data_IF_842418900347
#
_entry.id   IF_842418900347
#
_cell.length_a   1.000
_cell.length_b   1.000
_cell.length_c   1.000
_cell.angle_alpha   90.00
_cell.angle_beta   90.00
_cell.angle_gamma   90.00
#
_symmetry.space_group_name_H-M   'P 1'
#
loop_
_entity.id
_entity.type
_entity.pdbx_description
1 polymer ?
#
# COMPACT_ATOMS: atom_id res chain seq x y z
N UNK A 1 -8.68 -39.14 -5.17
CA UNK A 1 -9.83 -38.71 -3.99
C UNK A 1 -9.20 -37.76 -3.02
N UNK A 2 -7.89 -37.95 -2.66
CA UNK A 2 -7.71 -36.62 -1.73
C UNK A 2 -7.25 -35.72 -2.32
N UNK A 3 -6.61 -35.58 -3.96
CA UNK A 3 -6.17 -34.81 -4.73
C UNK A 3 -7.27 -33.34 -5.21
N UNK A 4 -8.58 -33.81 -5.95
CA UNK A 4 -9.66 -33.28 -5.89
C UNK A 4 -10.50 -32.25 -4.69
N UNK A 5 -10.03 -33.11 -3.48
CA UNK A 5 -10.36 -32.04 -2.39
C UNK A 5 -9.75 -30.99 -2.06
N UNK A 6 -8.27 -31.14 -2.46
CA UNK A 6 -7.09 -30.20 -2.07
C UNK A 6 -7.50 -29.08 -2.48
N UNK A 7 -7.73 -29.78 -4.28
CA UNK A 7 -7.60 -28.38 -5.56
C UNK A 7 -9.33 -27.60 -5.18
N UNK A 8 -10.47 -28.51 -4.92
CA UNK A 8 -11.64 -27.84 -4.74
C UNK A 8 -11.28 -26.64 -3.27
N UNK A 9 -10.74 -27.42 -2.25
CA UNK A 9 -10.44 -26.04 -1.03
C UNK A 9 -9.58 -25.20 -1.67
N UNK A 10 -8.69 -25.51 -2.40
CA UNK A 10 -7.33 -24.36 -2.82
C UNK A 10 -8.34 -23.12 -3.77
N UNK A 11 -8.90 -23.91 -4.03
CA UNK A 11 -10.29 -22.81 -5.95
C UNK A 11 -11.41 -22.11 -4.91
N UNK A 12 -11.82 -22.97 -3.74
CA UNK A 12 -12.56 -22.05 -3.11
C UNK A 12 -12.03 -20.64 -2.52
N UNK A 13 -10.71 -21.19 -1.70
CA UNK A 13 -9.91 -20.15 -0.86
C UNK A 13 -9.58 -19.28 -1.82
N UNK A 14 -8.66 -19.89 -2.78
CA UNK A 14 -8.56 -18.59 -4.20
C UNK A 14 -9.91 -17.74 -4.73
N UNK A 15 -10.79 -18.25 -4.53
CA UNK A 15 -12.40 -17.51 -5.05
C UNK A 15 -13.16 -16.57 -4.04
N UNK A 16 -12.76 -17.11 -3.23
CA UNK A 16 -12.82 -16.23 -1.97
C UNK A 16 -12.27 -14.84 -1.57
N UNK A 17 -11.11 -15.28 -1.58
CA UNK A 17 -9.68 -14.37 -1.82
C UNK A 17 -9.76 -12.95 -2.93
N UNK A 18 -10.37 -13.70 -3.85
CA UNK A 18 -10.41 -12.94 -5.21
C UNK A 18 -11.87 -12.18 -5.04
N UNK A 19 -12.79 -12.86 -4.77
CA UNK A 19 -13.95 -11.70 -4.36
C UNK A 19 -13.70 -11.21 -3.29
N UNK A 20 -12.97 -10.89 -2.67
CA UNK A 20 -12.95 -10.07 -1.60
C UNK A 20 -12.13 -8.86 -1.67
N UNK A 21 -11.23 -8.84 -2.71
CA UNK A 21 -10.41 -7.49 -2.93
C UNK A 21 -10.88 -7.24 -4.77
N UNK A 22 -12.51 -7.17 -4.99
CA UNK A 22 -13.02 -7.33 -6.29
C UNK A 22 -13.49 -5.93 -6.81
N UNK A 23 -13.68 -5.01 -5.77
CA UNK A 23 -13.87 -3.70 -6.16
C UNK A 23 -12.63 -2.75 -6.71
N UNK A 24 -12.66 -2.18 -8.06
CA UNK A 24 -11.33 -1.66 -8.50
C UNK A 24 -10.69 -0.47 -7.59
N UNK A 25 -11.63 0.05 -6.67
CA UNK A 25 -11.66 1.06 -5.70
C UNK A 25 -10.57 0.33 -4.35
N UNK A 26 -10.42 -0.82 -4.01
CA UNK A 26 -9.37 -2.14 -3.07
C UNK A 26 -8.60 -2.04 -4.08
N UNK A 27 -8.55 -2.40 -5.20
CA UNK A 27 -6.87 -2.82 -6.07
C UNK A 27 -6.35 -1.53 -5.69
N UNK A 28 -7.14 -0.57 -6.34
CA UNK A 28 -6.45 1.02 -6.45
C UNK A 28 -5.78 1.25 -5.24
N UNK A 29 -6.62 1.07 -3.71
CA UNK A 29 -5.64 1.54 -2.58
C UNK A 29 -4.87 0.41 -2.20
N UNK A 30 -4.74 -0.53 -2.65
CA UNK A 30 -3.62 -1.65 -2.47
C UNK A 30 -2.23 -0.98 -3.15
N UNK A 31 -2.20 -0.82 -4.86
CA UNK A 31 -1.38 -0.32 -5.18
C UNK A 31 -1.00 1.04 -5.13
N UNK A 32 -1.62 2.00 -4.96
CA UNK A 32 -1.54 3.24 -4.47
C UNK A 32 -0.80 3.26 -3.04
N UNK A 33 -0.94 2.06 -1.79
CA UNK A 33 -0.10 2.37 -0.16
C UNK A 33 1.13 1.57 -0.80
N UNK A 34 1.21 0.32 -2.19
CA UNK A 34 2.86 -0.45 -2.18
C UNK A 34 2.90 0.97 -2.96
N UNK A 35 2.89 2.02 -3.54
CA UNK A 35 3.97 2.50 -4.30
C UNK A 35 3.88 4.21 -3.15
N UNK A 36 2.95 4.49 -2.50
CA UNK A 36 3.33 5.15 -1.39
C UNK A 36 4.52 5.01 -0.40
N UNK A 37 4.63 3.57 -0.09
CA UNK A 37 5.49 2.68 0.64
C UNK A 37 6.98 3.29 -0.32
N UNK A 38 7.30 2.41 -1.69
CA UNK A 38 8.53 2.26 -2.29
C UNK A 38 8.69 4.04 -2.37
N UNK A 39 8.33 5.10 -2.78
CA UNK A 39 8.31 6.25 -2.66
C UNK A 39 9.11 7.16 -1.32
N UNK A 40 8.14 6.72 0.00
CA UNK A 40 8.66 7.21 1.26
C UNK A 40 10.33 6.23 1.24
N UNK A 41 10.20 5.15 1.08
CA UNK A 41 11.73 4.20 0.87
C UNK A 41 12.33 4.56 0.66
N UNK A 42 12.44 5.36 -0.92
CA UNK A 42 13.28 6.02 -1.68
C UNK A 42 14.00 6.97 -1.20
N UNK A 43 13.07 8.02 -0.84
CA UNK A 43 13.26 9.59 -0.23
C UNK A 43 13.70 9.25 0.92
N UNK A 44 13.79 7.99 2.08
CA UNK A 44 14.47 8.27 2.77
C UNK A 44 15.60 7.53 2.88
N UNK A 45 16.13 6.67 2.02
CA UNK A 45 17.17 5.92 1.18
C UNK A 45 17.90 7.25 1.01
N UNK A 46 17.65 8.24 0.42
CA UNK A 46 18.06 9.41 -0.51
C UNK A 46 18.54 10.43 0.48
N UNK A 47 18.14 9.97 1.66
CA UNK A 47 18.07 11.32 2.81
C UNK A 47 17.87 12.62 2.32
N UNK A 48 16.91 12.67 1.56
CA UNK A 48 15.91 13.55 0.92
C UNK A 48 14.44 14.12 1.91
N UNK A 49 14.12 13.13 2.54
CA UNK A 49 12.87 13.60 3.30
C UNK A 49 13.15 12.56 4.74
N UNK A 50 11.97 12.80 5.94
CA UNK A 50 12.25 12.24 6.99
C UNK A 50 10.26 11.87 6.98
N UNK A 51 10.07 10.34 7.76
CA UNK A 51 9.18 10.12 8.14
C UNK A 51 8.83 10.66 9.26
N UNK A 52 7.40 11.06 8.68
CA UNK A 52 6.84 11.87 10.05
C UNK A 52 5.56 11.25 10.68
N UNK A 53 5.64 10.01 10.62
CA UNK A 53 4.89 9.06 10.64
C UNK A 53 5.78 7.99 12.39
N UNK A 54 5.76 8.78 13.56
CA UNK A 54 6.61 7.98 14.63
C UNK A 54 6.45 6.53 14.78
N UNK A 55 5.13 5.94 14.46
CA UNK A 55 5.19 4.12 14.62
C UNK A 55 6.06 3.58 13.20
N UNK A 56 5.51 4.32 12.32
CA UNK A 56 6.72 3.62 10.60
C UNK A 56 7.91 4.33 10.56
N UNK A 57 8.30 5.48 11.15
CA UNK A 57 9.47 5.91 11.71
C UNK A 57 10.48 4.78 12.82
N UNK A 58 10.19 4.36 13.97
CA UNK A 58 10.49 3.48 14.30
C UNK A 58 11.13 1.88 13.76
N UNK A 59 9.65 1.64 12.70
CA UNK A 59 9.67 0.35 12.10
C UNK A 59 11.26 0.76 10.86
N UNK A 60 11.21 2.11 10.81
CA UNK A 60 12.30 2.29 9.40
C UNK A 60 13.48 2.04 10.24
N UNK A 61 13.69 2.68 11.60
CA UNK A 61 14.70 1.68 11.87
C UNK A 61 15.28 1.00 12.36
N UNK A 62 14.57 -0.26 12.32
CA UNK A 62 14.73 -1.59 12.57
C UNK A 62 15.75 -2.29 11.13
N UNK A 63 14.55 -1.59 10.48
CA UNK A 63 14.99 -2.23 8.90
C UNK A 63 14.24 -1.43 7.66
N UNK A 64 14.84 -1.05 6.69
CA UNK A 64 14.29 -0.47 5.52
C UNK A 64 12.72 -2.14 4.84
N UNK A 65 12.96 -3.04 5.42
CA UNK A 65 12.10 -4.42 5.19
C UNK A 65 10.84 -4.64 5.67
N UNK A 66 10.87 -4.11 7.07
CA UNK A 66 10.46 -3.74 8.03
C UNK A 66 9.23 -3.05 8.10
N UNK A 67 10.37 -2.10 7.87
CA UNK A 67 8.87 -0.91 7.39
C UNK A 67 8.20 -0.76 6.16
N UNK A 68 8.42 -1.40 5.22
CA UNK A 68 7.95 -2.09 4.19
C UNK A 68 6.68 -3.14 4.98
N UNK A 69 7.17 -3.97 4.97
CA UNK A 69 5.97 -5.28 5.99
C UNK A 69 5.22 -4.64 6.45
N UNK A 70 5.64 -3.69 7.58
CA UNK A 70 4.54 -3.16 8.56
C UNK A 70 3.59 -2.27 7.99
N UNK A 71 3.98 -1.35 6.98
CA UNK A 71 3.20 -0.63 6.27
C UNK A 71 2.19 -1.11 5.66
N UNK A 72 2.66 -2.41 4.69
CA UNK A 72 1.48 -3.06 4.20
C UNK A 72 1.05 -4.00 4.99
N UNK A 73 1.08 -4.73 5.87
CA UNK A 73 0.63 -5.66 6.87
C UNK A 73 -0.94 -4.80 7.25
N UNK A 74 -0.89 -3.61 8.09
CA UNK A 74 -1.62 -2.53 8.87
C UNK A 74 -2.61 -1.95 7.95
N UNK A 75 -2.02 -1.66 6.63
CA UNK A 75 -2.97 -1.42 5.53
C UNK A 75 -4.21 -2.62 4.65
N UNK A 76 -3.37 -3.47 5.08
CA UNK A 76 -4.36 -4.69 4.08
C UNK A 76 -5.14 -5.10 5.36
N UNK A 77 -4.74 -5.07 6.58
CA UNK A 77 -5.41 -5.68 7.73
C UNK A 77 -7.03 -4.79 7.89
N UNK A 78 -6.55 -3.23 7.80
CA UNK A 78 -7.60 -2.66 7.79
C UNK A 78 -8.59 -2.32 6.43
N UNK A 79 -8.39 -2.89 5.31
CA UNK A 79 -8.74 -3.06 4.26
C UNK A 79 -9.61 -4.19 4.29
N UNK A 80 -8.81 -5.51 4.83
CA UNK A 80 -9.78 -6.28 5.00
C UNK A 80 -10.57 -6.43 5.62
N UNK A 81 -10.51 -5.67 7.10
CA UNK A 81 -11.78 -5.36 7.88
C UNK A 81 -12.92 -4.75 7.13
N UNK A 82 -12.64 -4.06 5.87
CA UNK A 82 -13.60 -2.86 5.48
C UNK A 82 -14.35 -3.66 4.71
N UNK A 83 -13.59 -4.74 4.07
CA UNK A 83 -14.01 -5.58 3.47
C UNK A 83 -14.83 -6.75 3.89
N UNK A 84 -14.63 -7.49 5.10
CA UNK A 84 -15.52 -8.08 6.03
C UNK A 84 -16.78 -6.88 6.10
N UNK A 85 -17.10 -5.85 6.22
CA UNK A 85 -17.93 -4.88 6.20
C UNK A 85 -18.83 -4.53 5.39
N UNK A 86 -18.23 -4.91 4.12
CA UNK A 86 -18.76 -4.33 3.05
C UNK A 86 -19.68 -3.93 2.03
N UNK A 87 -21.32 -4.26 2.95
CA UNK A 87 -22.32 -4.29 3.13
C UNK A 87 -22.65 -2.76 3.92
N UNK A 88 -21.82 -2.64 4.59
CA UNK A 88 -22.12 -0.81 5.34
C UNK A 88 -21.41 0.04 4.46
N UNK A 89 -22.37 1.02 4.35
CA UNK A 89 -22.19 2.37 3.45
C UNK A 89 -20.91 2.90 4.23
N UNK A 90 -20.82 3.08 5.14
CA UNK A 90 -19.29 3.59 5.77
C UNK A 90 -18.15 2.79 5.31
N UNK A 91 -18.16 1.36 5.41
CA UNK A 91 -17.05 0.89 4.21
C UNK A 91 -16.56 1.01 3.20
N UNK A 92 -17.75 1.13 2.28
CA UNK A 92 -17.66 1.58 0.90
C UNK A 92 -16.68 2.89 0.93
N UNK A 93 -17.36 3.87 1.43
CA UNK A 93 -16.85 5.33 1.71
C UNK A 93 -15.64 5.72 1.95
N UNK A 94 -15.16 4.48 3.23
CA UNK A 94 -13.66 4.44 3.58
C UNK A 94 -12.48 4.13 2.32
N UNK A 95 -13.03 3.09 1.44
CA UNK A 95 -12.25 2.43 1.04
C UNK A 95 -12.07 3.41 -0.50
N UNK A 96 -13.30 3.88 -0.56
CA UNK A 96 -13.06 4.99 -1.70
C UNK A 96 -12.18 6.34 -1.77
N UNK A 97 -12.17 6.58 -0.28
CA UNK A 97 -11.72 7.83 0.45
C UNK A 97 -10.21 7.61 0.46
N UNK A 98 -10.06 6.25 1.34
CA UNK A 98 -8.40 6.44 1.24
C UNK A 98 -7.83 5.94 -0.11
N UNK A 99 -8.72 5.40 -1.53
CA UNK A 99 -7.75 5.11 -2.35
C UNK A 99 -7.60 6.65 -2.93
N UNK A 100 -8.48 7.84 -3.22
CA UNK A 100 -8.24 9.08 -3.27
C UNK A 100 -7.42 10.01 -2.35
N UNK A 101 -7.39 9.43 -1.04
CA UNK A 101 -6.13 9.84 -0.14
C UNK A 101 -4.52 9.47 -0.98
N UNK A 102 -4.80 8.28 -0.64
CA UNK A 102 -3.44 7.37 -1.93
C UNK A 102 -3.24 7.95 -3.08
N UNK A 103 -3.54 8.23 -3.95
CA UNK A 103 -3.66 9.21 -5.01
C UNK A 103 -3.05 10.69 -5.01
N UNK A 104 -4.01 11.35 -4.27
CA UNK A 104 -3.27 12.23 -3.48
C UNK A 104 -1.59 12.09 -3.02
N UNK A 105 -1.39 11.20 -2.71
CA UNK A 105 -0.71 11.34 -1.77
C UNK A 105 1.02 10.75 -2.82
N UNK A 106 0.54 9.56 -3.44
CA UNK A 106 1.20 9.35 -4.95
C UNK A 106 1.83 10.54 -5.89
N UNK A 107 0.60 10.93 -6.44
CA UNK A 107 0.87 12.67 -7.19
C UNK A 107 2.04 13.27 -6.68
N UNK A 108 1.75 13.47 -5.56
CA UNK A 108 2.68 14.68 -4.66
C UNK A 108 4.31 13.69 -4.73
N UNK A 109 4.45 12.23 -4.80
CA UNK A 109 5.90 11.98 -4.02
C UNK A 109 5.80 11.93 -5.65
N UNK A 110 5.47 11.99 -6.88
CA UNK A 110 5.91 11.93 -8.28
C UNK A 110 6.38 13.36 -8.81
N UNK A 111 5.07 14.39 -8.12
CA UNK A 111 5.47 15.66 -7.96
C UNK A 111 6.93 16.20 -7.39
N UNK A 112 7.72 15.84 -6.22
CA UNK A 112 8.82 15.80 -5.52
C UNK A 112 9.42 15.12 -6.08
N UNK A 113 9.81 13.56 -6.83
CA UNK A 113 10.55 12.99 -7.38
C UNK A 113 11.04 13.71 -8.48
N UNK A 114 10.02 14.48 -9.66
CA UNK A 114 10.37 15.35 -10.69
C UNK A 114 10.82 16.37 -10.58
N UNK A 115 10.49 17.45 -9.34
CA UNK A 115 11.63 18.58 -8.65
C UNK A 115 12.97 17.77 -8.46
N UNK A 116 12.76 16.95 -7.59
CA UNK A 116 14.10 16.13 -7.08
C UNK A 116 15.67 15.94 -8.44
N UNK A 117 14.65 14.95 -9.68
CA UNK A 117 15.63 15.25 -10.57
C UNK A 117 16.00 16.18 -11.71
N UNK A 118 14.83 16.86 -11.77
CA UNK A 118 15.07 17.96 -12.64
C UNK A 118 16.47 19.01 -11.86
N UNK A 119 16.10 19.08 -10.23
CA UNK A 119 17.19 20.11 -9.62
C UNK A 119 18.32 19.16 -8.96
N UNK A 120 18.51 18.22 -9.35
CA UNK A 120 19.31 17.10 -8.75
C UNK A 120 20.78 17.39 -9.13
N UNK A 121 21.73 18.32 -8.56
CA UNK A 121 23.39 18.84 -8.32
C UNK A 121 24.13 17.88 -9.23
N UNK A 122 23.74 16.33 -8.76
CA UNK A 122 25.17 15.33 -8.86
C UNK A 122 25.01 14.46 -9.93
N UNK A 123 24.52 14.94 -10.92
CA UNK A 123 24.63 14.45 -12.83
C UNK A 123 25.47 15.44 -13.26
N UNK A 124 26.26 16.12 -12.53
CA UNK A 124 27.58 16.72 -13.57
C UNK A 124 28.84 16.82 -13.10
N UNK A 125 28.64 15.38 -11.95
CA UNK A 125 30.05 15.55 -11.66
C UNK A 125 30.77 13.83 -12.17
#
# INVERSE_FOLDING_TARGET
MATTVVEQVRGAVRSERASYYASPASVALLMLNLMDGLFTLLFLQLGVAEELNPLMRLAYEQSPLFFMFAKLLIVNAGLWLLCLHRRLRASRIAIRAGAVVYGIIVIYHLAFLTHLVLHWPGALG
#
